data_IF_817934779479
#
_entry.id   IF_817934779479
#
_cell.length_a   1.000
_cell.length_b   1.000
_cell.length_c   1.000
_cell.angle_alpha   90.00
_cell.angle_beta   90.00
_cell.angle_gamma   90.00
#
_symmetry.space_group_name_H-M   'P 1'
#
loop_
_entity.id
_entity.type
_entity.pdbx_description
1 polymer ?
#
# COMPACT_ATOMS: atom_id res chain seq x y z
N UNK A 1 3.58 -10.25 -0.69
CA UNK A 1 5.19 -11.15 -1.20
C UNK A 1 5.31 -10.89 -2.15
N UNK A 2 4.37 -11.15 -3.01
CA UNK A 2 5.17 -10.86 -4.81
C UNK A 2 5.02 -9.61 -5.36
N UNK A 3 4.07 -8.64 -4.78
CA UNK A 3 4.24 -7.13 -4.95
C UNK A 3 5.95 -6.53 -4.55
N UNK A 4 5.75 -6.92 -3.41
CA UNK A 4 7.10 -6.44 -2.99
C UNK A 4 8.56 -6.91 -3.79
N UNK A 5 8.46 -8.59 -4.01
CA UNK A 5 9.51 -8.79 -5.04
C UNK A 5 9.68 -8.00 -6.52
N UNK A 6 8.48 -7.68 -6.61
CA UNK A 6 8.57 -7.07 -7.70
C UNK A 6 9.25 -5.41 -8.12
N UNK A 7 9.24 -4.91 -6.64
CA UNK A 7 9.61 -3.52 -6.38
C UNK A 7 10.97 -3.62 -6.33
N UNK A 8 11.36 -4.61 -5.56
CA UNK A 8 12.59 -4.80 -5.28
C UNK A 8 13.89 -5.85 -6.04
N UNK A 9 13.53 -6.61 -6.58
CA UNK A 9 13.72 -7.35 -7.52
C UNK A 9 13.53 -7.34 -8.67
N UNK A 10 12.70 -6.86 -9.22
CA UNK A 10 12.27 -6.52 -10.96
C UNK A 10 11.74 -7.58 -11.30
N UNK A 11 11.34 -8.75 -10.53
CA UNK A 11 10.48 -9.89 -11.70
C UNK A 11 10.38 -11.05 -10.12
N UNK A 12 9.36 -12.04 -10.25
CA UNK A 12 9.04 -12.50 -9.57
C UNK A 12 8.85 -14.08 -10.48
N UNK A 13 9.24 -15.18 -10.02
CA UNK A 13 8.81 -16.46 -11.42
C UNK A 13 7.71 -17.04 -10.12
N UNK A 14 6.34 -17.63 -11.19
CA UNK A 14 5.78 -18.50 -10.38
C UNK A 14 5.94 -20.10 -11.12
N UNK A 15 6.23 -21.23 -10.56
CA UNK A 15 6.31 -22.22 -10.60
C UNK A 15 4.67 -23.15 -10.75
N UNK A 16 4.16 -23.89 -11.28
CA UNK A 16 2.80 -24.45 -11.79
C UNK A 16 3.68 -26.03 -11.08
N UNK A 17 3.16 -26.44 -9.90
CA UNK A 17 3.86 -28.05 -9.31
C UNK A 17 2.54 -28.63 -9.23
N UNK A 18 1.95 -29.94 -9.70
CA UNK A 18 1.43 -30.79 -8.61
C UNK A 18 1.92 -31.29 -7.82
N UNK A 19 1.52 -31.87 -6.49
CA UNK A 19 1.49 -32.34 -5.06
C UNK A 19 1.40 -34.03 -5.84
N UNK A 20 2.00 -34.90 -5.09
CA UNK A 20 1.79 -35.92 -5.10
C UNK A 20 0.30 -36.81 -5.50
N UNK A 21 -0.39 -36.06 -4.23
CA UNK A 21 -2.03 -35.91 -4.23
C UNK A 21 -2.84 -35.44 -5.41
N UNK A 22 -2.29 -34.45 -6.60
CA UNK A 22 -2.27 -33.93 -7.52
C UNK A 22 -3.15 -32.83 -6.98
N UNK A 23 -3.00 -32.42 -5.96
CA UNK A 23 -3.18 -30.92 -5.37
C UNK A 23 -2.27 -29.95 -6.04
N UNK A 24 -2.84 -28.64 -6.86
CA UNK A 24 -2.20 -28.01 -7.38
C UNK A 24 -1.37 -27.08 -6.41
N UNK A 25 -0.19 -26.18 -6.87
CA UNK A 25 0.76 -25.60 -6.01
C UNK A 25 1.26 -24.48 -6.73
N UNK A 26 1.44 -23.37 -6.31
CA UNK A 26 2.39 -22.30 -7.26
C UNK A 26 3.03 -21.60 -5.62
N UNK A 27 4.67 -21.98 -7.06
CA UNK A 27 5.69 -22.07 -5.66
C UNK A 27 6.37 -20.60 -6.44
N UNK A 28 6.53 -19.48 -5.57
CA UNK A 28 7.36 -18.30 -6.14
C UNK A 28 9.10 -18.74 -5.77
N UNK A 29 9.59 -17.92 -6.71
CA UNK A 29 10.87 -18.27 -7.39
C UNK A 29 11.60 -17.01 -6.84
N UNK A 30 12.25 -16.67 -6.14
CA UNK A 30 13.05 -14.97 -6.23
C UNK A 30 13.83 -14.89 -7.58
N UNK A 31 13.86 -13.76 -7.76
CA UNK A 31 14.70 -13.04 -9.30
C UNK A 31 15.94 -13.65 -9.12
N UNK A 32 16.83 -13.81 -7.98
CA UNK A 32 18.64 -13.95 -7.70
C UNK A 32 18.56 -15.18 -7.92
N UNK A 33 17.37 -16.12 -7.90
CA UNK A 33 17.38 -17.61 -8.00
C UNK A 33 17.52 -17.98 -9.83
N UNK A 34 16.80 -16.90 -10.46
CA UNK A 34 16.94 -17.33 -12.20
C UNK A 34 18.01 -16.75 -12.39
N UNK A 35 18.80 -17.91 -13.25
CA UNK A 35 19.93 -17.58 -13.60
C UNK A 35 20.28 -18.63 -14.99
N UNK A 36 21.76 -18.16 -15.42
CA UNK A 36 21.92 -18.86 -16.96
C UNK A 36 22.91 -19.94 -16.14
N UNK A 37 22.53 -21.45 -16.50
CA UNK A 37 23.11 -22.53 -16.06
C UNK A 37 24.57 -22.64 -16.59
N UNK A 38 25.08 -23.30 -15.90
CA UNK A 38 26.75 -23.52 -16.15
C UNK A 38 26.68 -23.74 -17.61
N UNK A 39 26.57 -24.21 -18.24
CA UNK A 39 26.24 -25.02 -20.08
C UNK A 39 25.64 -23.79 -20.98
N UNK A 40 25.49 -23.03 -20.67
CA UNK A 40 25.24 -21.61 -20.91
C UNK A 40 25.29 -21.36 -22.66
N UNK A 41 26.70 -21.78 -22.57
CA UNK A 41 27.06 -21.73 -23.81
C UNK A 41 26.93 -21.79 -25.12
N UNK A 42 25.96 -22.92 -25.62
CA UNK A 42 25.20 -23.01 -26.87
C UNK A 42 23.34 -22.96 -27.20
N UNK A 43 23.24 -22.77 -25.53
CA UNK A 43 21.86 -22.84 -25.64
C UNK A 43 20.48 -21.00 -25.75
N UNK A 44 21.96 -20.21 -26.37
CA UNK A 44 20.77 -18.58 -26.25
C UNK A 44 19.86 -18.24 -24.86
N UNK A 45 20.83 -18.45 -23.79
CA UNK A 45 20.65 -18.01 -22.24
C UNK A 45 20.54 -16.32 -21.96
N UNK A 46 19.53 -15.78 -21.72
CA UNK A 46 19.89 -14.37 -20.98
C UNK A 46 19.16 -14.58 -20.01
N UNK A 47 19.96 -14.29 -18.75
CA UNK A 47 19.94 -14.16 -17.43
C UNK A 47 19.09 -15.11 -16.57
N UNK A 48 18.93 -16.20 -17.14
CA UNK A 48 18.12 -17.14 -16.53
C UNK A 48 16.91 -17.49 -17.35
N UNK A 49 16.88 -16.85 -18.61
CA UNK A 49 15.50 -17.11 -19.48
C UNK A 49 16.31 -17.54 -21.25
N UNK A 50 15.70 -19.01 -21.99
CA UNK A 50 16.28 -19.30 -22.97
C UNK A 50 15.19 -18.88 -23.44
N UNK A 51 15.82 -18.37 -24.94
CA UNK A 51 15.40 -18.01 -26.12
C UNK A 51 15.21 -18.87 -27.23
N UNK A 52 13.73 -18.46 -27.96
CA UNK A 52 13.92 -19.45 -29.10
C UNK A 52 14.74 -18.71 -30.72
N UNK A 53 14.29 -19.57 -31.59
CA UNK A 53 15.34 -18.85 -32.64
C UNK A 53 14.94 -17.48 -32.94
N UNK A 54 13.23 -17.11 -33.03
CA UNK A 54 12.71 -15.83 -32.99
C UNK A 54 12.67 -15.20 -31.92
N UNK A 55 13.26 -14.91 -30.67
CA UNK A 55 13.51 -14.55 -29.67
C UNK A 55 11.84 -14.72 -28.53
N UNK A 56 11.57 -15.51 -28.70
CA UNK A 56 10.35 -16.10 -27.57
C UNK A 56 10.63 -16.79 -26.35
N UNK A 57 10.43 -16.41 -25.01
CA UNK A 57 10.94 -17.09 -24.17
C UNK A 57 10.50 -18.69 -24.33
N UNK A 58 10.82 -19.61 -23.94
CA UNK A 58 10.94 -20.93 -23.94
C UNK A 58 11.05 -21.88 -22.59
N UNK A 59 12.42 -21.44 -21.47
CA UNK A 59 12.60 -22.09 -20.95
C UNK A 59 12.86 -20.78 -19.70
N UNK A 60 13.02 -21.05 -18.54
CA UNK A 60 13.48 -20.30 -17.60
C UNK A 60 14.49 -21.51 -16.55
N UNK A 61 15.84 -21.41 -15.92
CA UNK A 61 16.73 -22.03 -15.59
C UNK A 61 16.81 -21.36 -13.60
N UNK A 62 16.56 -22.14 -13.07
CA UNK A 62 16.18 -21.72 -11.64
C UNK A 62 17.29 -22.50 -10.83
N UNK A 63 18.26 -21.88 -9.96
CA UNK A 63 19.32 -22.98 -8.95
C UNK A 63 18.39 -22.60 -7.85
N UNK A 64 18.71 -23.63 -6.83
CA UNK A 64 18.26 -24.01 -5.19
C UNK A 64 20.01 -23.52 -4.60
N UNK A 65 21.33 -24.00 -5.21
CA UNK A 65 22.38 -23.82 -4.45
C UNK A 65 23.54 -23.99 -5.50
N UNK A 66 24.90 -23.41 -5.44
CA UNK A 66 26.11 -23.80 -6.18
C UNK A 66 25.51 -24.84 -7.60
N UNK A 67 25.28 -25.87 -6.99
CA UNK A 67 25.27 -27.25 -8.04
C UNK A 67 23.95 -27.73 -8.47
N UNK A 68 23.01 -26.97 -8.13
CA UNK A 68 21.81 -27.50 -8.26
C UNK A 68 20.57 -26.99 -9.35
N UNK A 69 20.44 -26.64 -10.42
CA UNK A 69 20.11 -26.52 -11.57
C UNK A 69 19.00 -27.16 -11.93
N UNK A 70 17.60 -26.29 -12.07
CA UNK A 70 16.37 -26.78 -12.73
C UNK A 70 16.26 -25.86 -13.92
N UNK A 71 15.91 -26.45 -14.86
CA UNK A 71 14.98 -26.06 -16.13
C UNK A 71 13.99 -26.05 -16.59
N UNK A 72 12.80 -25.22 -16.14
CA UNK A 72 11.47 -25.16 -16.56
C UNK A 72 10.85 -24.88 -17.60
N UNK A 73 9.95 -25.28 -18.52
CA UNK A 73 9.54 -24.97 -19.40
C UNK A 73 8.81 -23.87 -19.47
N UNK A 74 8.26 -22.69 -20.41
CA UNK A 74 7.34 -22.00 -20.09
C UNK A 74 6.00 -22.41 -19.76
N UNK A 75 5.27 -23.43 -20.13
CA UNK A 75 3.89 -23.95 -19.69
C UNK A 75 3.80 -24.22 -18.09
N UNK A 76 4.86 -24.11 -17.21
CA UNK A 76 4.95 -24.91 -15.82
C UNK A 76 5.79 -23.55 -15.27
N UNK A 77 6.32 -22.98 -15.70
CA UNK A 77 6.75 -21.41 -15.39
C UNK A 77 6.15 -20.11 -15.76
N UNK A 78 5.86 -18.97 -15.17
CA UNK A 78 5.89 -18.07 -15.52
C UNK A 78 6.33 -16.84 -14.54
N UNK A 79 7.25 -15.87 -15.46
CA UNK A 79 7.86 -14.72 -14.87
C UNK A 79 6.77 -13.44 -14.88
N UNK A 80 6.82 -13.18 -13.71
CA UNK A 80 5.69 -11.98 -13.29
C UNK A 80 6.97 -10.87 -13.45
N UNK A 81 6.14 -9.63 -14.51
CA UNK A 81 7.34 -8.87 -14.28
C UNK A 81 6.34 -7.38 -15.35
N UNK A 82 7.14 -6.40 -14.69
CA UNK A 82 6.79 -5.10 -15.27
C UNK A 82 7.62 -4.62 -16.05
N UNK A 83 7.10 -4.68 -17.54
CA UNK A 83 8.75 -4.37 -18.37
C UNK A 83 8.16 -3.15 -19.32
N UNK A 84 9.44 -2.20 -19.49
CA UNK A 84 8.99 -1.00 -19.41
C UNK A 84 9.27 -1.14 -21.09
N UNK A 85 10.28 -1.56 -21.59
CA UNK A 85 10.60 -1.48 -23.23
C UNK A 85 9.96 -3.16 -23.54
N UNK A 86 9.51 -3.14 -24.50
CA UNK A 86 9.52 -4.37 -25.31
C UNK A 86 10.54 -5.84 -25.72
N UNK A 87 12.08 -5.68 -25.61
CA UNK A 87 12.59 -6.39 -25.44
C UNK A 87 13.25 -6.77 -24.36
N UNK A 88 12.94 -6.49 -23.01
CA UNK A 88 13.11 -6.78 -22.17
C UNK A 88 13.25 -8.10 -22.21
N UNK A 89 13.52 -9.25 -21.11
CA UNK A 89 13.32 -10.77 -20.90
C UNK A 89 13.12 -10.72 -19.48
N UNK A 90 13.82 -9.60 -19.12
CA UNK A 90 13.87 -9.90 -17.11
C UNK A 90 12.98 -8.51 -16.66
N UNK A 91 12.41 -8.52 -15.19
CA UNK A 91 11.85 -7.23 -14.96
C UNK A 91 12.81 -6.38 -14.58
N UNK A 92 12.74 -5.13 -14.23
CA UNK A 92 13.98 -4.01 -13.82
C UNK A 92 13.28 -3.59 -12.68
N UNK A 93 13.87 -3.61 -11.38
CA UNK A 93 13.34 -3.08 -10.16
C UNK A 93 12.37 -1.59 -10.35
N UNK A 94 11.28 -1.63 -9.42
CA UNK A 94 11.50 0.06 -9.72
C UNK A 94 11.71 0.72 -8.68
N UNK A 95 12.97 0.63 -8.51
CA UNK A 95 14.08 1.52 -7.57
C UNK A 95 15.10 1.67 -8.76
N UNK A 96 15.29 1.11 -9.85
CA UNK A 96 16.01 1.00 -10.36
C UNK A 96 16.45 2.64 -10.67
N UNK A 97 16.15 3.54 -10.91
CA UNK A 97 16.37 5.30 -10.99
C UNK A 97 17.17 5.99 -9.78
N UNK A 98 16.88 5.42 -8.43
CA UNK A 98 16.30 5.85 -7.80
C UNK A 98 17.46 5.66 -6.44
N UNK A 99 17.86 3.77 -6.84
CA UNK A 99 18.61 3.53 -5.77
C UNK A 99 19.98 4.23 -5.72
N UNK A 100 20.61 4.80 -6.50
CA UNK A 100 21.82 5.06 -6.07
C UNK A 100 21.68 6.39 -4.86
N UNK A 101 20.88 7.18 -5.19
CA UNK A 101 20.12 8.37 -4.70
C UNK A 101 19.64 8.01 -3.31
N UNK A 102 19.04 6.34 -3.04
CA UNK A 102 18.90 6.09 -1.79
C UNK A 102 19.99 6.11 -0.86
N UNK A 103 21.33 4.93 -1.73
CA UNK A 103 22.52 4.75 -0.95
C UNK A 103 23.00 6.17 -0.58
N UNK A 104 23.32 7.25 -1.53
CA UNK A 104 24.16 8.21 -0.71
C UNK A 104 23.07 9.06 0.43
N UNK A 105 21.96 9.09 0.56
CA UNK A 105 20.94 9.47 1.54
C UNK A 105 21.64 8.90 2.56
N UNK A 106 21.83 7.45 2.73
CA UNK A 106 21.74 6.60 3.52
C UNK A 106 23.28 7.22 4.12
N UNK A 107 24.17 7.55 3.32
CA UNK A 107 25.36 7.77 3.86
C UNK A 107 25.98 8.98 4.10
N UNK A 108 25.05 10.15 3.45
CA UNK A 108 24.87 11.32 3.93
C UNK A 108 24.29 11.49 5.84
N UNK A 109 23.32 10.85 5.58
CA UNK A 109 22.48 10.59 6.93
C UNK A 109 23.27 10.09 8.11
N UNK A 110 24.10 8.90 7.34
CA UNK A 110 25.23 8.83 8.70
C UNK A 110 26.38 9.41 9.28
N UNK A 111 26.82 10.38 7.87
CA UNK A 111 28.20 11.11 8.18
C UNK A 111 26.98 12.28 8.96
N UNK A 112 25.87 12.76 8.90
CA UNK A 112 25.60 13.82 10.00
C UNK A 112 25.66 13.24 10.86
N UNK A 113 24.42 12.24 11.56
CA UNK A 113 24.67 11.68 12.72
C UNK A 113 26.00 11.50 13.26
N UNK A 114 27.07 11.36 12.85
CA UNK A 114 28.13 11.45 13.41
C UNK A 114 28.75 13.06 13.45
N UNK A 115 28.40 13.25 12.81
CA UNK A 115 28.71 15.16 13.02
C UNK A 115 28.03 15.85 14.43
N UNK A 116 26.76 15.60 14.12
CA UNK A 116 25.93 16.14 15.33
C UNK A 116 26.52 14.89 16.79
N UNK A 117 26.91 14.02 16.94
CA UNK A 117 27.26 13.20 17.65
C UNK A 117 28.61 14.18 18.39
N UNK A 118 30.10 14.53 17.11
CA UNK A 118 31.08 15.05 17.76
C UNK A 118 30.70 16.50 18.41
N UNK A 119 29.74 17.08 17.35
CA UNK A 119 29.79 18.54 18.25
C UNK A 119 29.04 18.86 19.32
N UNK A 120 27.81 17.15 19.77
CA UNK A 120 27.66 17.65 21.43
C UNK A 120 28.97 17.14 21.98
N UNK A 121 30.00 16.60 21.37
CA UNK A 121 31.23 16.11 22.52
C UNK A 121 31.65 17.31 22.79
N UNK A 122 32.06 18.30 21.83
CA UNK A 122 32.76 19.65 21.98
C UNK A 122 31.87 20.38 22.98
N UNK A 123 31.76 20.31 24.15
CA UNK A 123 30.90 21.05 24.89
C UNK A 123 31.72 22.37 25.24
N UNK A 124 33.19 22.75 25.84
CA UNK A 124 33.85 23.71 25.82
C UNK A 124 34.98 24.04 25.35
N UNK A 125 36.04 24.91 24.54
CA UNK A 125 36.77 24.94 24.29
C UNK A 125 37.26 26.09 24.99
N UNK A 126 38.69 25.94 25.71
CA UNK A 126 39.86 27.00 26.30
C UNK A 126 40.85 27.81 25.25
N UNK A 127 40.55 28.54 24.98
CA UNK A 127 41.73 30.05 23.91
C UNK A 127 42.25 30.56 24.96
N UNK A 128 43.77 30.05 24.35
CA UNK A 128 44.63 31.29 25.11
C UNK A 128 44.93 32.23 24.07
N UNK A 129 44.46 33.49 24.40
CA UNK A 129 45.04 34.23 23.47
C UNK A 129 46.42 35.09 23.82
N UNK A 130 47.31 34.70 24.15
CA UNK A 130 48.99 34.99 24.34
C UNK A 130 50.00 34.16 23.40
N UNK A 131 50.78 34.65 22.54
CA UNK A 131 51.06 33.61 21.70
C UNK A 131 51.89 32.94 22.53
N UNK A 132 52.42 31.62 22.97
CA UNK A 132 52.94 30.73 23.61
C UNK A 132 54.52 31.23 23.69
N UNK A 133 55.29 31.59 24.30
CA UNK A 133 56.96 31.26 24.29
C UNK A 133 56.61 29.84 24.24
N UNK A 134 57.99 29.56 23.52
CA UNK A 134 57.83 28.19 23.32
C UNK A 134 58.80 26.93 24.61
N UNK A 135 58.35 27.41 26.21
CA UNK A 135 58.57 26.62 26.93
C UNK A 135 58.32 26.76 28.63
N UNK A 136 57.18 26.80 27.94
CA UNK A 136 55.92 27.02 29.63
C UNK A 136 55.34 25.70 29.24
N UNK A 137 54.99 24.85 30.20
CA UNK A 137 54.06 24.07 30.32
C UNK A 137 52.85 24.89 30.64
N UNK A 138 51.70 24.09 30.64
CA UNK A 138 50.29 24.73 30.24
C UNK A 138 49.38 24.99 31.95
N UNK A 139 49.95 23.92 32.64
CA UNK A 139 49.08 23.56 33.63
C UNK A 139 50.46 23.57 35.40
N UNK A 140 49.81 24.30 36.10
CA UNK A 140 50.76 24.98 37.19
C UNK A 140 50.60 23.72 38.07
N UNK A 141 51.64 24.10 38.63
CA UNK A 141 51.97 22.98 39.79
C UNK A 141 51.57 23.13 41.07
N UNK A 142 50.71 21.99 41.56
CA UNK A 142 50.58 21.36 42.63
C UNK A 142 49.42 20.07 43.02
N UNK A 143 50.37 19.58 43.82
CA UNK A 143 49.32 18.10 44.63
C UNK A 143 49.48 17.04 44.14
N UNK A 144 50.02 15.97 43.99
CA UNK A 144 50.09 14.68 43.21
C UNK A 144 48.90 13.97 44.32
N UNK A 145 47.64 13.86 43.74
CA UNK A 145 46.86 12.67 43.97
C UNK A 145 47.08 11.11 43.09
N UNK A 146 48.47 10.71 43.58
CA UNK A 146 48.23 8.85 42.68
C UNK A 146 46.89 8.53 42.83
N UNK A 147 46.45 8.74 41.17
CA UNK A 147 45.47 8.18 41.03
C UNK A 147 46.24 7.37 39.77
N UNK A 148 46.13 5.38 40.27
CA UNK A 148 47.18 4.99 39.00
C UNK A 148 46.17 5.19 37.66
N UNK A 149 46.28 5.74 36.45
CA UNK A 149 46.27 6.35 34.63
C UNK A 149 45.82 7.40 34.32
N UNK A 150 46.78 7.98 33.75
CA UNK A 150 47.03 8.89 32.73
C UNK A 150 45.06 9.92 33.01
N UNK A 151 45.79 11.36 33.49
CA UNK A 151 45.34 12.44 33.36
C UNK A 151 45.65 12.75 31.81
N UNK A 152 43.97 12.88 31.45
CA UNK A 152 43.40 13.57 30.33
C UNK A 152 42.08 14.64 30.86
N UNK A 153 42.39 15.53 31.59
CA UNK A 153 41.18 16.28 32.03
C UNK A 153 40.12 16.36 31.10
N UNK A 154 39.17 15.85 30.43
CA UNK A 154 38.19 15.85 29.81
C UNK A 154 36.82 15.82 30.97
N UNK A 155 37.58 15.28 32.36
CA UNK A 155 36.58 14.37 32.81
C UNK A 155 36.16 15.18 33.87
N UNK A 156 35.54 16.91 33.86
CA UNK A 156 35.03 17.80 34.90
C UNK A 156 33.83 19.07 34.18
N UNK A 157 33.81 18.73 32.72
CA UNK A 157 33.04 19.66 32.05
C UNK A 157 31.18 19.14 32.05
N UNK A 158 31.72 17.85 32.78
CA UNK A 158 30.00 16.67 32.19
C UNK A 158 28.95 17.08 33.66
N UNK A 159 29.33 18.45 34.15
CA UNK A 159 28.64 18.61 35.54
C UNK A 159 28.18 20.27 35.18
N UNK A 160 28.03 21.06 34.47
CA UNK A 160 27.66 22.07 34.36
C UNK A 160 28.49 23.51 35.40
N UNK A 161 29.41 22.93 35.70
CA UNK A 161 30.73 23.67 36.35
C UNK A 161 31.50 24.64 35.62
N UNK A 162 31.14 25.96 35.41
CA UNK A 162 32.11 27.23 34.53
C UNK A 162 33.63 27.12 35.03
N UNK A 163 34.20 26.71 34.15
CA UNK A 163 35.85 26.59 34.49
C UNK A 163 36.25 28.60 34.97
N UNK A 164 37.35 28.42 35.99
CA UNK A 164 37.59 29.20 36.03
C UNK A 164 38.53 29.48 34.97
N UNK A 165 38.95 30.79 35.01
CA UNK A 165 39.46 31.32 33.78
C UNK A 165 40.88 32.39 33.96
N UNK A 166 41.50 32.27 33.73
CA UNK A 166 43.27 33.00 34.07
C UNK A 166 43.10 34.04 33.28
N UNK A 167 43.77 34.87 33.55
CA UNK A 167 44.03 36.47 32.86
C UNK A 167 44.96 36.06 31.46
N UNK A 168 43.93 36.28 30.47
CA UNK A 168 44.05 36.25 29.08
C UNK A 168 43.75 34.48 28.49
N UNK A 169 42.53 34.11 29.27
CA UNK A 169 41.98 32.57 28.55
C UNK A 169 40.46 33.45 28.42
N UNK A 170 39.93 32.93 27.33
CA UNK A 170 38.59 33.61 26.63
C UNK A 170 37.70 31.91 27.08
N UNK A 171 36.85 31.30 27.48
CA UNK A 171 35.56 30.36 27.29
C UNK A 171 35.32 30.71 25.49
N UNK A 172 35.46 29.84 24.89
CA UNK A 172 34.32 29.24 23.85
C UNK A 172 33.51 28.45 23.89
N UNK A 173 31.99 28.51 23.45
CA UNK A 173 31.42 27.34 23.32
C UNK A 173 31.24 27.28 22.27
N UNK A 174 31.65 25.97 21.51
CA UNK A 174 31.31 25.69 20.56
C UNK A 174 29.64 25.30 20.04
N UNK A 175 29.58 26.71 19.00
CA UNK A 175 27.67 26.43 18.70
C UNK A 175 27.69 25.69 17.49
N UNK A 176 26.77 24.24 17.12
CA UNK A 176 26.61 24.19 15.95
C UNK A 176 25.57 24.17 15.49
N UNK A 177 25.19 24.57 13.95
CA UNK A 177 24.12 25.19 14.10
C UNK A 177 23.79 23.76 12.46
N UNK A 178 23.91 22.41 12.95
CA UNK A 178 24.03 21.50 12.48
C UNK A 178 22.92 20.91 13.60
N UNK A 179 21.82 19.79 13.21
CA UNK A 179 21.53 19.98 11.52
C UNK A 179 20.68 20.89 10.97
N UNK A 180 21.29 21.41 10.06
CA UNK A 180 20.65 22.64 8.94
C UNK A 180 19.32 22.24 8.11
N UNK A 181 18.71 23.45 8.38
CA UNK A 181 16.89 23.21 7.53
C UNK A 181 17.56 22.73 6.28
N UNK A 182 18.60 23.52 5.41
CA UNK A 182 19.15 22.90 4.05
C UNK A 182 19.62 21.47 3.83
N UNK A 183 19.80 20.91 4.84
CA UNK A 183 20.07 19.30 4.89
C UNK A 183 18.86 18.48 4.45
N UNK A 184 17.51 19.09 5.40
CA UNK A 184 16.17 18.48 5.16
C UNK A 184 16.27 18.57 3.62
N UNK A 185 16.01 19.66 3.23
CA UNK A 185 15.63 19.96 1.63
C UNK A 185 16.62 19.32 0.83
N UNK A 186 17.87 18.88 1.03
CA UNK A 186 18.37 17.85 0.19
C UNK A 186 18.20 16.14 0.36
N UNK A 187 17.88 16.18 1.11
CA UNK A 187 16.91 14.72 1.57
C UNK A 187 15.94 14.62 1.20
N UNK A 188 15.10 15.70 1.40
CA UNK A 188 13.59 15.79 0.31
C UNK A 188 14.12 15.50 -0.83
N UNK A 189 14.78 15.93 -1.55
CA UNK A 189 15.15 15.96 -3.09
C UNK A 189 15.68 14.28 -3.79
N UNK A 190 16.58 13.82 -2.96
CA UNK A 190 16.99 12.88 -3.06
C UNK A 190 15.77 12.19 -3.05
N UNK A 191 14.81 11.67 -1.84
CA UNK A 191 13.34 10.90 -1.42
C UNK A 191 13.07 11.16 -2.98
N UNK A 192 12.44 12.08 -2.91
CA UNK A 192 11.33 12.66 -3.94
C UNK A 192 11.64 12.21 -5.23
N UNK A 193 13.40 12.13 -6.06
CA UNK A 193 13.74 11.57 -7.01
C UNK A 193 13.43 10.25 -7.27
N UNK A 194 13.66 9.09 -6.00
CA UNK A 194 12.75 7.67 -5.81
C UNK A 194 11.37 7.50 -5.76
N UNK A 195 10.63 8.78 -5.51
CA UNK A 195 8.95 8.49 -5.86
C UNK A 195 8.84 8.98 -7.12
N UNK A 196 9.34 9.45 -7.82
CA UNK A 196 9.07 9.59 -9.14
C UNK A 196 9.50 8.59 -9.64
N UNK A 197 10.86 7.18 -9.63
CA UNK A 197 11.37 6.46 -9.84
C UNK A 197 10.02 5.43 -9.65
N UNK A 198 9.32 5.14 -8.79
CA UNK A 198 8.46 4.39 -8.46
C UNK A 198 6.98 4.49 -9.55
N UNK A 199 6.53 5.86 -10.13
CA UNK A 199 6.11 6.74 -10.83
C UNK A 199 4.86 7.11 -10.19
N UNK A 200 5.23 7.36 -8.57
CA UNK A 200 4.26 7.90 -7.06
C UNK A 200 4.63 9.40 -6.94
N UNK A 201 3.34 10.42 -6.88
CA UNK A 201 3.65 11.46 -6.24
C UNK A 201 4.40 11.55 -4.53
N UNK A 202 5.02 12.76 -5.05
CA UNK A 202 5.93 12.35 -3.55
C UNK A 202 5.43 13.29 -2.15
N UNK A 203 4.39 13.45 -2.59
CA UNK A 203 3.12 14.19 -1.69
C UNK A 203 2.03 13.40 -1.68
N UNK A 204 1.75 11.82 -1.83
CA UNK A 204 1.44 10.75 -1.66
C UNK A 204 1.86 10.33 -0.81
N UNK A 205 3.41 9.48 -1.34
CA UNK A 205 4.56 8.83 -0.36
C UNK A 205 4.61 9.19 1.03
N UNK A 206 4.61 10.75 0.68
CA UNK A 206 5.72 11.46 2.11
C UNK A 206 5.15 12.02 2.53
N UNK A 207 4.83 13.28 2.25
CA UNK A 207 4.58 14.73 2.80
C UNK A 207 3.50 15.65 1.67
N UNK A 208 2.04 15.72 2.42
CA UNK A 208 0.92 16.23 1.65
C UNK A 208 0.79 17.80 2.30
N UNK A 209 1.55 17.80 3.44
CA UNK A 209 1.40 19.11 3.90
C UNK A 209 1.31 20.84 3.12
N UNK A 210 2.41 20.31 2.11
CA UNK A 210 2.18 21.49 0.95
C UNK A 210 1.34 22.16 0.04
N UNK A 211 -0.18 20.78 0.01
CA UNK A 211 -0.85 20.81 -0.85
C UNK A 211 -1.98 21.29 -0.50
N UNK A 212 -2.93 22.34 -0.61
CA UNK A 212 -4.54 22.80 -0.62
C UNK A 212 -5.21 21.29 -1.10
N UNK A 213 -6.19 21.31 -0.62
CA UNK A 213 -7.08 20.70 -1.11
C UNK A 213 -7.12 19.99 -2.57
N UNK A 214 -7.57 20.77 -3.33
CA UNK A 214 -7.12 20.35 -5.04
C UNK A 214 -5.80 19.74 -4.99
N UNK A 215 -5.03 20.17 -4.90
CA UNK A 215 -3.64 19.68 -5.12
C UNK A 215 -3.16 18.04 -4.12
N UNK A 216 -3.76 17.83 -3.21
CA UNK A 216 -3.97 16.37 -2.80
C UNK A 216 -5.19 15.55 -3.67
N UNK A 217 -6.12 16.09 -4.19
CA UNK A 217 -7.08 15.28 -4.86
C UNK A 217 -6.31 14.81 -6.83
N UNK A 218 -5.35 15.73 -7.05
CA UNK A 218 -4.69 15.53 -7.90
C UNK A 218 -3.46 14.50 -7.71
N UNK A 219 -2.84 14.15 -6.91
CA UNK A 219 -1.79 13.29 -6.45
C UNK A 219 -2.27 12.78 -5.81
N UNK A 220 -3.27 12.26 -5.17
CA UNK A 220 -4.07 10.94 -5.58
C UNK A 220 -4.55 10.16 -6.59
N UNK A 221 -5.59 10.75 -7.13
CA UNK A 221 -5.53 10.57 -8.51
C UNK A 221 -4.31 9.94 -9.66
N UNK A 222 -3.26 10.65 -9.92
CA UNK A 222 -1.64 10.06 -10.08
C UNK A 222 -1.35 8.83 -9.62
N UNK A 223 -1.50 8.61 -8.19
CA UNK A 223 -0.93 7.16 -7.33
C UNK A 223 -2.20 6.54 -8.04
N UNK A 224 -3.20 6.76 -8.26
CA UNK A 224 -4.08 5.50 -8.15
C UNK A 224 -4.17 5.40 -9.90
N UNK A 225 -3.62 5.98 -10.76
CA UNK A 225 -3.57 5.51 -12.23
C UNK A 225 -2.06 4.63 -12.32
N UNK A 226 -0.83 4.54 -11.29
CA UNK A 226 0.02 4.18 -10.99
C UNK A 226 -0.33 2.19 -10.62
N UNK A 227 -2.01 2.48 -9.43
CA UNK A 227 -2.42 1.14 -8.90
C UNK A 227 -3.04 0.53 -10.01
N UNK A 228 -3.80 1.24 -11.04
CA UNK A 228 -4.64 0.41 -12.02
C UNK A 228 -3.93 0.20 -12.94
N UNK A 229 -2.46 0.86 -13.39
CA UNK A 229 -1.77 0.01 -14.38
C UNK A 229 -1.38 -1.15 -13.99
N UNK A 230 -0.74 -0.94 -12.91
CA UNK A 230 0.06 -2.50 -12.24
C UNK A 230 -1.22 -3.27 -11.87
N UNK A 231 -2.63 -3.54 -11.51
CA UNK A 231 -3.10 -4.27 -11.41
C UNK A 231 -3.72 -4.51 -12.35
N UNK A 232 -3.75 -3.32 -13.85
CA UNK A 232 -4.10 -4.20 -15.06
C UNK A 232 -3.34 -5.47 -15.81
N UNK A 233 -1.53 -5.43 -15.63
CA UNK A 233 -0.53 -6.12 -15.56
C UNK A 233 -0.60 -7.55 -15.03
N UNK A 234 -1.17 -7.55 -13.49
CA UNK A 234 -1.28 -8.81 -12.93
C UNK A 234 -2.28 -9.38 -13.57
N UNK A 235 -3.31 -8.61 -13.96
CA UNK A 235 -4.46 -9.99 -14.14
C UNK A 235 -4.33 -11.02 -15.70
N UNK A 236 -3.17 -10.82 -16.25
CA UNK A 236 -3.03 -11.83 -17.34
C UNK A 236 -3.15 -13.20 -16.38
N UNK A 237 -1.39 -12.98 -15.40
CA UNK A 237 -1.21 -13.80 -14.24
C UNK A 237 -2.30 -14.46 -13.50
N UNK A 238 -2.84 -13.19 -12.87
CA UNK A 238 -4.13 -13.87 -12.18
C UNK A 238 -5.17 -15.53 -13.02
N UNK A 239 -5.30 -14.79 -14.54
CA UNK A 239 -5.77 -15.47 -15.32
C UNK A 239 -5.34 -16.90 -15.05
N UNK A 240 -4.10 -16.97 -15.14
CA UNK A 240 -3.11 -18.35 -15.70
C UNK A 240 -3.27 -18.76 -14.51
N UNK A 241 -3.00 -18.16 -12.83
CA UNK A 241 -2.91 -19.21 -11.68
C UNK A 241 -4.69 -19.83 -11.86
N UNK A 242 -5.81 -19.08 -11.85
CA UNK A 242 -6.80 -19.45 -11.87
C UNK A 242 -7.37 -20.64 -12.52
N UNK A 243 -6.52 -20.43 -14.19
CA UNK A 243 -6.48 -21.64 -15.09
C UNK A 243 -6.08 -23.05 -14.47
N UNK A 244 -4.62 -22.63 -14.29
CA UNK A 244 -4.07 -23.57 -13.45
C UNK A 244 -4.46 -24.41 -12.25
N UNK A 245 -5.27 -24.24 -11.06
CA UNK A 245 -5.52 -24.51 -9.87
C UNK A 245 -7.38 -24.90 -10.44
N UNK A 246 -7.68 -24.09 -10.81
CA UNK A 246 -9.59 -24.07 -10.99
C UNK A 246 -9.64 -25.89 -12.42
N UNK A 247 -8.51 -25.46 -13.36
CA UNK A 247 -9.02 -26.51 -14.16
C UNK A 247 -8.25 -28.01 -13.62
N UNK A 248 -7.16 -27.84 -12.18
CA UNK A 248 -6.68 -29.47 -11.95
C UNK A 248 -7.93 -29.50 -11.12
N UNK A 249 -8.58 -28.51 -10.30
CA UNK A 249 -9.83 -29.05 -9.23
C UNK A 249 -11.10 -29.66 -10.19
N UNK A 250 -11.44 -28.91 -11.63
CA UNK A 250 -11.86 -30.11 -12.74
C UNK A 250 -11.50 -31.48 -12.82
N UNK A 251 -10.16 -31.43 -13.22
CA UNK A 251 -9.54 -32.65 -13.44
C UNK A 251 -10.00 -33.89 -12.30
N UNK A 252 -9.99 -33.05 -11.19
CA UNK A 252 -10.13 -33.84 -10.38
C UNK A 252 -11.38 -34.55 -9.15
N UNK A 253 -12.22 -33.32 -10.08
CA UNK A 253 -13.94 -33.64 -9.68
C UNK A 253 -14.27 -33.08 -8.59
N UNK A 254 -13.04 -31.59 -7.87
CA UNK A 254 -13.90 -31.34 -6.97
C UNK A 254 -14.45 -30.23 -7.35
N UNK A 255 -14.99 -29.54 -8.39
CA UNK A 255 -15.38 -28.41 -9.02
C UNK A 255 -15.97 -28.99 -9.95
N UNK A 256 -17.30 -28.17 -10.40
CA UNK A 256 -18.19 -28.86 -11.44
C UNK A 256 -17.96 -28.66 -12.89
N UNK A 257 -17.57 -29.22 -13.55
CA UNK A 257 -16.47 -28.06 -15.01
C UNK A 257 -17.66 -27.55 -15.80
N UNK A 258 -17.73 -26.33 -15.53
CA UNK A 258 -18.97 -25.21 -16.15
C UNK A 258 -17.82 -25.28 -17.76
N UNK A 259 -18.43 -25.17 -18.81
CA UNK A 259 -18.31 -24.44 -20.01
C UNK A 259 -17.39 -23.20 -19.92
N UNK A 260 -17.73 -22.60 -19.00
CA UNK A 260 -16.87 -21.01 -19.29
C UNK A 260 -16.01 -20.58 -17.75
N UNK A 261 -15.87 -21.52 -16.97
CA UNK A 261 -14.84 -21.78 -15.99
C UNK A 261 -13.63 -21.02 -16.12
N UNK A 262 -13.19 -20.74 -17.11
CA UNK A 262 -11.84 -19.92 -17.36
C UNK A 262 -12.31 -18.23 -17.69
N UNK A 263 -13.54 -18.00 -17.63
CA UNK A 263 -14.10 -16.46 -17.71
C UNK A 263 -13.92 -15.83 -16.29
N UNK A 264 -12.84 -15.17 -15.85
CA UNK A 264 -13.19 -14.54 -14.64
C UNK A 264 -13.16 -13.25 -14.50
N UNK A 265 -14.01 -12.39 -13.54
CA UNK A 265 -13.45 -11.01 -13.58
C UNK A 265 -12.81 -11.11 -12.56
N UNK A 266 -11.61 -10.10 -11.93
CA UNK A 266 -11.22 -9.69 -10.90
C UNK A 266 -11.48 -8.62 -10.19
N UNK A 267 -12.01 -8.65 -8.97
CA UNK A 267 -12.13 -7.35 -8.14
C UNK A 267 -10.91 -7.27 -7.74
N UNK A 268 -10.61 -5.67 -7.90
CA UNK A 268 -9.63 -5.00 -7.11
C UNK A 268 -9.63 -3.76 -5.89
N UNK A 269 -8.95 -4.20 -5.36
CA UNK A 269 -9.01 -3.35 -4.13
C UNK A 269 -9.79 -1.90 -4.10
N UNK A 270 -10.62 -1.92 -3.44
CA UNK A 270 -11.34 -0.30 -3.18
C UNK A 270 -10.72 0.95 -3.68
N UNK A 271 -11.00 1.48 -4.62
CA UNK A 271 -10.32 2.97 -5.36
C UNK A 271 -10.00 4.21 -4.06
N UNK A 272 -9.03 4.74 -4.44
CA UNK A 272 -8.80 5.67 -3.34
C UNK A 272 -9.10 6.93 -3.42
N UNK A 273 -10.26 7.63 -2.66
CA UNK A 273 -10.93 8.69 -3.14
C UNK A 273 -10.87 10.03 -2.10
N UNK A 274 -10.48 11.28 -1.90
CA UNK A 274 -10.90 11.99 -0.76
C UNK A 274 -12.14 12.51 -0.91
N UNK A 275 -13.10 12.32 -2.08
CA UNK A 275 -14.07 13.20 -2.17
C UNK A 275 -15.02 11.99 -2.35
N UNK A 276 -15.34 10.51 -1.73
CA UNK A 276 -15.91 9.49 -1.63
C UNK A 276 -17.48 10.10 -1.53
N UNK A 277 -17.99 10.86 -0.80
CA UNK A 277 -19.14 11.25 -0.57
C UNK A 277 -20.27 12.17 -1.49
N UNK A 278 -19.27 13.11 -2.63
CA UNK A 278 -19.42 13.54 -3.83
C UNK A 278 -19.84 12.42 -5.07
N UNK A 279 -18.41 11.76 -5.21
CA UNK A 279 -18.42 11.00 -6.35
C UNK A 279 -19.39 9.79 -5.79
N UNK A 280 -19.90 9.13 -4.36
CA UNK A 280 -20.98 8.37 -4.21
C UNK A 280 -22.64 8.46 -4.49
N UNK A 281 -22.63 10.36 -4.71
CA UNK A 281 -24.04 11.11 -4.80
C UNK A 281 -24.03 10.85 -6.46
N UNK A 282 -23.10 11.20 -7.23
CA UNK A 282 -22.93 10.99 -8.97
C UNK A 282 -22.93 9.57 -8.78
N UNK A 283 -22.35 8.73 -8.45
CA UNK A 283 -22.62 7.34 -8.79
C UNK A 283 -23.80 6.87 -8.73
N UNK A 284 -24.78 7.20 -7.88
CA UNK A 284 -26.00 7.09 -7.82
C UNK A 284 -27.21 7.75 -8.65
N UNK A 285 -26.77 8.98 -9.26
CA UNK A 285 -27.79 9.50 -9.97
C UNK A 285 -27.50 8.85 -11.80
N UNK A 286 -25.80 8.10 -11.64
CA UNK A 286 -25.77 7.84 -13.02
C UNK A 286 -26.02 6.25 -13.04
N UNK A 287 -26.06 5.42 -12.09
CA UNK A 287 -27.35 4.06 -11.51
C UNK A 287 -28.26 4.41 -11.49
N UNK A 288 -29.17 5.68 -11.44
CA UNK A 288 -30.68 5.67 -11.72
C UNK A 288 -30.84 6.09 -13.22
N UNK A 289 -30.30 6.96 -13.63
CA UNK A 289 -30.23 7.19 -15.11
C UNK A 289 -30.12 5.79 -15.89
N UNK A 290 -29.20 4.52 -15.82
CA UNK A 290 -28.78 3.79 -16.28
C UNK A 290 -26.96 3.83 -17.06
N UNK A 291 -26.74 5.18 -17.00
CA UNK A 291 -25.41 5.31 -17.75
C UNK A 291 -24.14 4.09 -17.11
N UNK A 292 -24.25 3.91 -15.64
CA UNK A 292 -23.63 2.93 -14.94
C UNK A 292 -24.09 2.03 -14.49
N UNK A 293 -23.11 0.94 -14.19
CA UNK A 293 -23.69 -1.09 -14.03
C UNK A 293 -23.54 -1.13 -12.44
N UNK A 294 -24.38 -1.73 -11.64
CA UNK A 294 -23.96 -1.90 -10.38
C UNK A 294 -22.68 -2.63 -10.13
N UNK A 295 -22.42 -3.34 -10.85
CA UNK A 295 -20.63 -4.03 -10.69
C UNK A 295 -19.84 -3.47 -10.77
N UNK A 296 -19.77 -2.30 -11.87
CA UNK A 296 -18.35 -1.05 -11.64
C UNK A 296 -18.79 -0.24 -10.40
N UNK A 297 -19.89 -0.09 -9.55
CA UNK A 297 -20.05 0.40 -8.64
C UNK A 297 -19.37 0.05 -7.37
N UNK A 298 -20.06 -1.58 -7.12
CA UNK A 298 -19.71 -2.04 -6.18
C UNK A 298 -18.16 -2.58 -6.34
N UNK A 299 -17.73 -2.38 -8.05
CA UNK A 299 -16.36 -2.20 -8.20
C UNK A 299 -15.58 -1.64 -7.38
N UNK A 300 -15.91 -0.21 -7.48
CA UNK A 300 -15.10 0.59 -6.87
C UNK A 300 -14.94 0.87 -5.66
N UNK A 301 -16.17 0.25 -4.66
CA UNK A 301 -15.71 0.12 -3.46
C UNK A 301 -14.98 -1.02 -2.67
N UNK A 302 -14.64 -2.14 -3.78
CA UNK A 302 -13.44 -3.35 -3.42
C UNK A 302 -14.56 -4.09 -3.35
N UNK A 303 -15.95 -4.30 -3.76
CA UNK A 303 -16.84 -5.23 -3.69
C UNK A 303 -17.82 -6.24 -5.02
N UNK A 304 -18.13 -7.32 -4.53
CA UNK A 304 -18.82 -7.90 -5.66
C UNK A 304 -20.87 -7.86 -5.51
N UNK A 305 -21.18 -7.02 -6.43
CA UNK A 305 -22.22 -6.50 -6.29
C UNK A 305 -23.59 -7.65 -6.36
N UNK A 306 -23.12 -8.87 -6.48
CA UNK A 306 -24.16 -10.35 -6.22
C UNK A 306 -24.04 -10.34 -4.61
N UNK A 307 -23.21 -10.12 -4.03
CA UNK A 307 -22.62 -10.21 -2.85
C UNK A 307 -23.90 -9.43 -1.87
N UNK A 308 -23.40 -8.12 -2.19
CA UNK A 308 -23.86 -6.91 -1.82
C UNK A 308 -25.69 -6.97 -1.81
N UNK A 309 -26.18 -7.19 -2.67
CA UNK A 309 -27.35 -7.63 -3.19
C UNK A 309 -28.32 -8.72 -2.54
N UNK A 310 -27.24 -9.78 -2.54
CA UNK A 310 -28.06 -10.82 -1.50
C UNK A 310 -27.92 -10.30 -0.35
N UNK A 311 -26.93 -9.88 -0.03
CA UNK A 311 -27.30 -9.11 1.82
C UNK A 311 -27.71 -8.53 1.65
N UNK A 312 -28.80 -7.16 1.13
CA UNK A 312 -29.67 -6.37 1.45
C UNK A 312 -30.85 -7.54 0.83
N UNK A 313 -30.75 -8.47 0.05
CA UNK A 313 -32.12 -9.36 0.07
C UNK A 313 -32.36 -9.65 1.41
N UNK A 314 -31.82 -10.55 2.11
CA UNK A 314 -31.57 -10.65 3.29
C UNK A 314 -31.68 -9.82 4.63
N UNK A 315 -31.22 -9.11 4.56
CA UNK A 315 -31.62 -7.78 5.07
C UNK A 315 -33.04 -7.24 5.28
N UNK A 316 -33.62 -7.25 4.23
CA UNK A 316 -35.03 -6.89 3.61
C UNK A 316 -35.74 -7.78 4.32
N UNK A 317 -35.68 -9.56 3.88
CA UNK A 317 -36.27 -10.29 4.63
C UNK A 317 -36.45 -10.16 5.88
N UNK A 318 -35.42 -9.98 6.92
CA UNK A 318 -35.61 -9.90 7.87
C UNK A 318 -36.16 -8.95 8.90
N UNK A 319 -35.67 -7.71 8.33
CA UNK A 319 -36.94 -6.23 8.45
C UNK A 319 -38.31 -6.58 8.02
N UNK A 320 -38.78 -7.17 6.96
CA UNK A 320 -40.25 -8.13 7.06
C UNK A 320 -40.95 -8.46 7.90
N UNK A 321 -39.77 -9.38 8.46
CA UNK A 321 -40.15 -10.24 9.25
C UNK A 321 -40.33 -10.07 10.89
N UNK A 322 -39.16 -8.81 11.48
CA UNK A 322 -39.13 -8.00 12.39
C UNK A 322 -40.64 -7.10 12.70
N UNK A 323 -40.92 -6.56 11.45
CA UNK A 323 -41.95 -5.75 11.32
C UNK A 323 -43.15 -6.03 11.64
N UNK A 324 -43.61 -7.63 11.41
CA UNK A 324 -44.85 -8.54 11.21
C UNK A 324 -44.68 -9.33 12.69
N UNK A 325 -43.58 -9.39 13.33
CA UNK A 325 -43.84 -9.94 14.63
C UNK A 325 -44.27 -8.87 15.54
N UNK A 326 -43.87 -7.56 15.37
CA UNK A 326 -43.83 -6.42 16.28
C UNK A 326 -45.45 -5.94 15.81
N UNK A 327 -46.43 -5.39 14.67
CA UNK A 327 -47.60 -5.63 14.22
C UNK A 327 -48.08 -6.29 15.37
N UNK A 328 -47.88 -7.74 15.06
CA UNK A 328 -48.66 -8.82 15.80
C UNK A 328 -48.68 -8.83 17.01
N UNK A 329 -47.67 -8.31 17.46
CA UNK A 329 -47.44 -8.00 19.15
C UNK A 329 -48.42 -7.02 19.99
N UNK A 330 -48.09 -5.89 18.84
CA UNK A 330 -48.97 -4.60 19.17
C UNK A 330 -50.04 -4.18 18.47
N UNK A 331 -50.45 -4.95 17.88
CA UNK A 331 -51.97 -4.98 16.88
C UNK A 331 -52.32 -3.43 16.37
N UNK A 332 -50.84 -2.87 16.04
CA UNK A 332 -50.42 -1.55 15.09
C UNK A 332 -50.75 -2.19 13.76
N UNK A 333 -50.78 -1.30 12.64
CA UNK A 333 -50.67 -1.62 11.27
C UNK A 333 -49.15 -1.98 10.84
N UNK A 334 -48.90 -2.64 9.71
CA UNK A 334 -47.70 -3.31 9.30
C UNK A 334 -46.75 -1.76 8.87
N UNK A 335 -47.52 -1.11 8.07
CA UNK A 335 -46.42 0.01 7.56
C UNK A 335 -46.33 1.05 8.67
N UNK A 336 -47.28 1.11 9.72
CA UNK A 336 -46.12 1.69 10.30
C UNK A 336 -45.38 1.46 10.99
N UNK A 337 -45.41 0.06 11.56
CA UNK A 337 -44.40 -0.34 12.19
C UNK A 337 -43.22 -0.89 11.32
N UNK A 338 -43.01 -0.72 10.27
CA UNK A 338 -41.91 -0.39 9.30
C UNK A 338 -41.33 0.44 9.19
N UNK A 339 -42.24 1.76 9.11
CA UNK A 339 -41.70 3.20 8.93
C UNK A 339 -40.91 3.40 10.33
N UNK A 340 -41.60 2.90 11.55
CA UNK A 340 -41.11 2.85 12.85
C UNK A 340 -39.40 2.16 12.96
N UNK A 341 -39.52 1.45 12.29
CA UNK A 341 -38.16 0.64 12.47
C UNK A 341 -36.98 0.96 11.52
N UNK A 342 -37.43 1.13 9.91
CA UNK A 342 -36.49 2.06 9.45
C UNK A 342 -37.16 2.93 8.41
N UNK A 343 -36.86 3.96 8.33
CA UNK A 343 -37.33 5.40 7.26
C UNK A 343 -36.51 4.96 5.99
N UNK A 344 -37.45 5.12 4.93
CA UNK A 344 -36.62 4.95 3.88
C UNK A 344 -37.06 6.36 3.10
N UNK A 345 -38.22 6.95 3.20
CA UNK A 345 -38.23 8.38 2.67
C UNK A 345 -37.82 9.66 3.72
N UNK A 346 -37.64 10.69 3.29
CA UNK A 346 -37.12 11.31 4.30
C UNK A 346 -38.43 12.87 4.87
N UNK A 347 -39.20 12.64 3.96
CA UNK A 347 -40.67 12.64 4.70
C UNK A 347 -41.58 11.14 4.66
N UNK A 348 -41.86 10.74 5.58
CA UNK A 348 -42.41 9.14 5.51
C UNK A 348 -44.07 9.91 4.62
N UNK A 349 -44.50 8.86 3.81
CA UNK A 349 -46.23 8.50 3.34
C UNK A 349 -46.39 8.04 4.70
N UNK A 350 -47.47 8.62 5.12
CA UNK A 350 -48.69 7.93 6.16
C UNK A 350 -49.95 7.69 5.17
N UNK A 351 -49.98 6.88 4.62
CA UNK A 351 -51.17 6.28 3.98
C UNK A 351 -52.15 6.59 4.56
N UNK A 352 -53.20 7.59 4.42
CA UNK A 352 -54.75 7.55 5.13
C UNK A 352 -55.32 6.49 5.73
N UNK A 353 -55.83 6.57 6.94
CA UNK A 353 -56.47 5.56 7.77
C UNK A 353 -57.55 4.79 6.35
N UNK A 354 -57.54 3.81 6.24
CA UNK A 354 -58.69 2.91 5.51
C UNK A 354 -59.91 3.63 6.14
N UNK A 355 -61.24 4.52 6.46
CA UNK A 355 -62.17 4.33 6.27
C UNK A 355 -62.82 3.51 6.71
N UNK A 356 -63.41 3.58 7.27
CA UNK A 356 -64.46 2.20 7.72
C UNK A 356 -66.01 2.43 7.15
N UNK A 357 -66.26 1.37 6.13
CA UNK A 357 -67.58 2.15 5.47
C UNK A 357 -68.80 2.71 6.10
N UNK A 358 -69.27 3.85 6.02
CA UNK A 358 -70.55 4.50 6.66
C UNK A 358 -71.89 3.52 6.76
N UNK A 359 -72.61 3.06 7.98
CA UNK A 359 -73.33 2.40 8.08
C UNK A 359 -74.73 2.93 7.03
N UNK A 360 -75.29 1.86 6.54
CA UNK A 360 -76.23 1.76 5.75
C UNK A 360 -77.65 2.15 5.87
N UNK A 361 -78.52 3.25 5.33
CA UNK A 361 -79.66 3.74 5.46
C UNK A 361 -80.66 3.66 6.49
N UNK A 362 -81.07 5.06 6.81
CA UNK A 362 -82.50 4.61 7.33
C UNK A 362 -83.43 4.86 6.37
N UNK A 363 -84.73 4.08 6.61
CA UNK A 363 -85.23 4.53 5.63
C UNK A 363 -86.32 5.68 5.74
N UNK A 364 -87.35 6.07 4.70
CA UNK A 364 -88.35 7.62 4.76
C UNK A 364 -89.28 7.07 5.82
N UNK A 365 -89.55 8.40 6.26
CA UNK A 365 -91.37 8.39 7.00
C UNK A 365 -91.98 8.20 5.79
N UNK A 366 -93.27 7.67 6.03
CA UNK A 366 -94.83 8.26 4.86
C UNK A 366 -95.22 9.39 5.44
N UNK A 367 -95.16 10.34 4.39
CA UNK A 367 -96.14 11.72 4.14
C UNK A 367 -97.11 10.74 3.67
N UNK A 368 -98.64 11.63 3.84
CA UNK A 368 -99.75 11.41 4.17
C UNK A 368 -99.88 12.43 2.93
N UNK A 369 -101.04 11.79 2.09
CA UNK A 369 -102.25 12.41 1.31
C UNK A 369 -102.28 13.21 0.03
N UNK A 370 -103.11 12.91 -1.03
CA UNK A 370 -103.18 13.22 -2.47
C UNK A 370 -103.64 12.10 -3.14
#
# INVERSE_FOLDING_TARGET
MQSIGLDVDGDVGRLYVMTAGGFPKIQLIRAHRIKNPPDSKSDKWVDGVRLSTRGSPVAYSVTSGPDDWKVYPVESFALVRDPDAPDEYRGKTSLHHGINGLRDAKEILTAEKQGVKINSSLALVIKILQAAQPDQPVFGPQGLIQTESGDLSLDRILAGAIPRLNEGEDIWSHKSDRPSPTFTGFLDYLLRDVAIGLGLPWEFVWDSTKLGGSGNRLAIGQAQWKFEERQAQFKPHANRDWQFVIGAAIDRGDVPADKDWFRVKWQMPRRISVDAGRDAKANLDDLKYGVRTHSEDAGERGEFWEDERRQTELETLDLIQRADRIAKATGKPFELILGLIQQRSPNPVIPPPTSAEPPTGTPPNPTTAG
#
